data_IF_858008684552
#
_entry.id   IF_858008684552
#
_cell.length_a   1.000
_cell.length_b   1.000
_cell.length_c   1.000
_cell.angle_alpha   90.00
_cell.angle_beta   90.00
_cell.angle_gamma   90.00
#
_symmetry.space_group_name_H-M   'P 1'
#
loop_
_entity.id
_entity.type
_entity.pdbx_description
1 polymer ?
#
# COMPACT_ATOMS: atom_id res chain seq x y z
N UNK A 1 0.59 -9.95 -21.03
CA UNK A 1 -0.51 -9.29 -20.69
C UNK A 1 0.00 -8.48 -18.92
N UNK A 2 -0.57 -7.12 -19.06
CA UNK A 2 -0.58 -6.85 -17.34
C UNK A 2 -1.21 -7.12 -16.56
N UNK A 3 -1.69 -8.16 -15.99
CA UNK A 3 -3.13 -8.21 -15.30
C UNK A 3 -2.80 -7.81 -13.92
N UNK A 4 -1.38 -8.08 -13.59
CA UNK A 4 -0.64 -7.95 -12.05
C UNK A 4 0.17 -6.95 -11.98
N UNK A 5 0.84 -6.43 -10.42
CA UNK A 5 2.19 -6.26 -10.70
C UNK A 5 2.28 -6.70 -9.27
N UNK A 6 4.22 -6.56 -8.61
CA UNK A 6 4.31 -6.47 -7.54
C UNK A 6 4.94 -5.30 -7.12
N UNK A 7 4.71 -5.67 -5.48
CA UNK A 7 5.44 -4.42 -4.51
C UNK A 7 6.86 -5.62 -3.89
N UNK A 8 7.96 -5.29 -4.02
CA UNK A 8 9.09 -5.42 -2.90
C UNK A 8 9.15 -4.90 -2.17
N UNK A 9 9.77 -5.90 -0.74
CA UNK A 9 9.75 -4.86 0.14
C UNK A 9 10.93 -4.13 0.76
N UNK A 10 10.68 -3.08 1.60
CA UNK A 10 11.47 -2.20 1.55
C UNK A 10 12.74 -2.41 3.13
N UNK A 11 13.97 -2.45 2.68
CA UNK A 11 14.57 -3.00 3.89
C UNK A 11 16.18 -2.26 3.96
N UNK A 12 16.79 -1.38 4.54
CA UNK A 12 17.96 -0.89 4.66
C UNK A 12 18.75 -0.45 5.77
N UNK A 13 18.06 -0.60 7.36
CA UNK A 13 18.50 -0.17 8.50
C UNK A 13 18.18 -1.31 9.45
N UNK A 14 16.67 -2.26 9.32
CA UNK A 14 16.86 -2.68 10.26
C UNK A 14 17.11 -4.26 10.31
N UNK A 15 17.49 -4.65 11.61
CA UNK A 15 17.83 -6.20 10.85
C UNK A 15 16.56 -7.10 11.13
N UNK A 16 15.66 -6.68 11.44
CA UNK A 16 13.87 -7.35 11.56
C UNK A 16 13.30 -7.32 10.34
N UNK A 17 13.63 -6.39 9.77
CA UNK A 17 12.67 -6.11 8.11
C UNK A 17 13.13 -7.62 7.37
N UNK A 18 11.74 -7.53 6.78
CA UNK A 18 11.73 -8.86 5.83
C UNK A 18 12.19 -8.25 4.38
N UNK A 19 13.32 -8.75 4.46
CA UNK A 19 14.29 -8.69 3.09
C UNK A 19 13.33 -8.95 1.16
N UNK A 20 13.03 -10.11 1.49
CA UNK A 20 12.84 -10.96 -0.20
C UNK A 20 11.70 -10.72 -0.05
N UNK A 21 10.11 -10.19 0.94
CA UNK A 21 8.81 -10.20 0.74
C UNK A 21 8.33 -9.33 -0.67
N UNK A 22 7.28 -10.18 -1.10
CA UNK A 22 6.97 -9.37 -2.05
C UNK A 22 5.28 -9.50 -2.24
N UNK A 23 4.78 -8.32 -2.12
CA UNK A 23 3.01 -8.32 -2.45
C UNK A 23 2.68 -8.34 -3.74
N UNK A 24 1.60 -9.06 -4.24
CA UNK A 24 1.04 -8.96 -5.64
C UNK A 24 -0.49 -8.15 -5.42
N UNK A 25 -0.70 -6.90 -6.16
CA UNK A 25 -2.04 -6.38 -6.93
C UNK A 25 -2.31 -6.66 -8.71
N UNK A 26 -3.91 -6.68 -8.25
CA UNK A 26 -4.00 -6.44 -9.56
C UNK A 26 -4.57 -4.82 -9.93
N UNK A 27 -4.08 -4.88 -11.44
CA UNK A 27 -4.40 -3.56 -11.80
C UNK A 27 -6.10 -2.67 -12.02
N UNK A 28 -6.89 -4.16 -11.39
CA UNK A 28 -8.31 -3.96 -12.09
C UNK A 28 -9.08 -5.07 -11.00
N UNK A 29 -9.81 -4.76 -9.60
CA UNK A 29 -10.70 -5.25 -9.01
C UNK A 29 -11.71 -6.26 -9.51
N UNK A 30 -11.64 -5.73 -11.02
CA UNK A 30 -12.92 -6.75 -11.15
C UNK A 30 -12.53 -8.28 -11.62
N UNK A 31 -11.29 -7.98 -12.48
CA UNK A 31 -9.82 -9.53 -13.04
C UNK A 31 -9.49 -9.58 -11.18
N UNK A 32 -9.41 -8.91 -10.17
CA UNK A 32 -9.31 -9.99 -9.01
C UNK A 32 -10.32 -10.92 -8.71
N UNK A 33 -11.59 -10.41 -8.50
CA UNK A 33 -12.43 -10.55 -7.96
C UNK A 33 -13.06 -12.14 -9.03
N UNK A 34 -12.90 -11.75 -10.14
CA UNK A 34 -13.34 -12.99 -10.98
C UNK A 34 -12.00 -14.50 -10.76
N UNK A 35 -10.65 -13.80 -10.64
CA UNK A 35 -9.69 -14.77 -9.94
C UNK A 35 -9.90 -15.64 -8.54
N UNK A 36 -10.78 -14.54 -7.83
CA UNK A 36 -11.37 -15.28 -6.65
C UNK A 36 -12.00 -15.97 -7.00
N UNK A 37 -13.23 -15.85 -7.93
CA UNK A 37 -14.14 -16.22 -7.42
C UNK A 37 -15.19 -15.21 -6.56
N UNK A 38 -15.08 -14.37 -6.17
CA UNK A 38 -15.70 -13.90 -5.24
C UNK A 38 -17.01 -11.99 -6.03
N UNK A 39 -17.82 -12.17 -5.95
CA UNK A 39 -18.57 -11.28 -6.50
C UNK A 39 -19.42 -11.07 -5.31
N UNK A 40 -19.38 -11.65 -4.43
CA UNK A 40 -20.12 -10.84 -3.33
C UNK A 40 -20.82 -9.68 -3.09
N UNK A 41 -21.75 -8.63 -2.41
CA UNK A 41 -21.71 -7.09 -2.15
C UNK A 41 -20.58 -7.04 -1.05
N UNK A 42 -20.61 -5.62 -1.12
CA UNK A 42 -19.10 -5.44 -0.11
C UNK A 42 -20.00 -5.52 1.16
N UNK A 43 -21.09 -5.74 1.56
CA UNK A 43 -21.72 -6.02 2.81
C UNK A 43 -21.57 -7.35 3.46
N UNK A 44 -21.31 -7.92 2.69
CA UNK A 44 -21.04 -9.67 2.40
C UNK A 44 -19.58 -10.13 2.69
N UNK A 45 -18.65 -9.51 2.28
CA UNK A 45 -17.01 -9.67 2.06
C UNK A 45 -16.66 -9.54 3.13
N UNK A 46 -15.44 -10.20 3.15
CA UNK A 46 -14.90 -10.34 4.25
C UNK A 46 -13.40 -9.63 4.22
N UNK A 47 -13.26 -9.21 2.79
CA UNK A 47 -12.05 -8.80 1.98
C UNK A 47 -12.22 -7.67 1.77
N UNK A 48 -12.62 -6.87 2.41
CA UNK A 48 -13.13 -5.47 1.97
C UNK A 48 -11.68 -4.61 1.51
N UNK A 49 -11.05 -4.83 2.87
CA UNK A 49 -9.69 -4.39 3.41
C UNK A 49 -8.63 -4.47 2.44
N UNK A 50 -8.74 -5.64 1.94
CA UNK A 50 -7.82 -6.20 0.73
C UNK A 50 -8.20 -5.20 -0.65
N UNK A 51 -9.44 -5.45 -0.97
CA UNK A 51 -9.77 -5.00 -1.62
C UNK A 51 -9.49 -3.48 -1.79
N UNK A 52 -9.73 -2.37 -0.87
CA UNK A 52 -9.58 -1.10 -0.59
C UNK A 52 -7.75 -0.81 -0.64
N UNK A 53 -7.31 -1.64 -0.25
CA UNK A 53 -5.66 -1.55 -0.55
C UNK A 53 -5.24 -1.85 -1.82
N UNK A 54 -6.08 -2.96 -2.47
CA UNK A 54 -5.52 -3.39 -4.11
C UNK A 54 -6.06 -2.06 -4.96
N UNK A 55 -7.48 -1.66 -4.84
CA UNK A 55 -7.51 -0.10 -5.57
C UNK A 55 -6.76 0.99 -5.34
N UNK A 56 -6.55 1.24 -4.37
CA UNK A 56 -5.59 2.40 -3.95
C UNK A 56 -4.46 2.56 -3.96
N UNK A 57 -3.79 1.15 -4.29
CA UNK A 57 -2.20 0.69 -4.48
C UNK A 57 -2.24 0.48 -6.20
N UNK A 58 -3.29 0.11 -6.57
CA UNK A 58 -3.57 -0.14 -8.48
C UNK A 58 -3.90 1.30 -9.01
N UNK A 59 -4.58 2.74 -8.85
CA UNK A 59 -4.91 3.42 -9.32
C UNK A 59 -3.94 4.85 -8.78
N UNK A 60 -2.81 4.71 -7.63
CA UNK A 60 -1.86 5.14 -7.49
C UNK A 60 -0.77 5.23 -8.50
N UNK A 61 -0.53 4.18 -8.74
CA UNK A 61 0.53 3.34 -9.78
C UNK A 61 0.38 3.78 -10.86
N UNK A 62 -0.93 3.72 -11.31
CA UNK A 62 -1.34 4.28 -12.88
C UNK A 62 -1.39 6.18 -12.82
N UNK A 63 -1.69 6.74 -11.99
CA UNK A 63 -1.76 8.35 -11.61
C UNK A 63 -0.08 8.30 -11.53
N UNK A 64 1.02 7.59 -11.31
CA UNK A 64 2.24 7.88 -10.91
C UNK A 64 2.69 8.01 -12.53
N UNK A 65 2.38 6.89 -13.46
CA UNK A 65 2.47 6.81 -15.08
C UNK A 65 2.37 7.62 -15.58
N UNK A 66 0.70 8.19 -15.66
CA UNK A 66 0.36 8.96 -15.95
C UNK A 66 1.14 10.63 -15.46
N UNK A 67 1.13 10.76 -14.53
CA UNK A 67 1.89 12.21 -14.50
C UNK A 67 3.53 12.36 -14.45
N UNK A 68 4.13 10.90 -14.98
CA UNK A 68 5.55 11.00 -15.04
C UNK A 68 6.41 10.95 -13.63
N UNK A 69 5.39 10.70 -12.62
CA UNK A 69 6.60 10.34 -11.58
C UNK A 69 7.12 9.13 -11.32
N UNK A 70 8.25 8.95 -11.03
CA UNK A 70 9.38 7.80 -11.19
C UNK A 70 9.17 7.29 -9.89
N UNK A 71 8.73 7.74 -9.04
CA UNK A 71 9.21 7.55 -7.61
C UNK A 71 9.17 5.58 -7.70
N UNK A 72 10.06 4.94 -6.51
CA UNK A 72 9.88 3.99 -6.46
C UNK A 72 9.01 3.69 -5.46
N UNK A 73 8.53 2.12 -5.43
CA UNK A 73 7.41 1.68 -4.68
C UNK A 73 7.75 0.39 -3.86
N UNK A 74 7.88 0.20 -2.65
CA UNK A 74 8.08 -0.68 -1.60
C UNK A 74 6.51 -1.17 -1.11
N UNK A 75 6.37 -1.98 0.14
CA UNK A 75 5.78 -1.85 1.41
C UNK A 75 6.78 -2.26 2.44
N UNK A 76 5.91 -2.80 3.99
CA UNK A 76 7.25 -2.82 4.67
C UNK A 76 6.91 -3.24 5.43
N UNK A 77 7.79 -4.62 5.89
CA UNK A 77 7.18 -5.42 7.19
C UNK A 77 8.27 -5.95 7.97
N UNK A 78 7.98 -6.40 8.89
CA UNK A 78 9.21 -7.02 10.04
C UNK A 78 8.42 -8.05 10.74
N UNK A 79 9.82 -9.13 11.10
CA UNK A 79 9.33 -10.23 11.67
C UNK A 79 8.45 -10.19 12.51
N UNK A 80 8.57 -9.20 13.18
CA UNK A 80 7.27 -8.86 14.35
C UNK A 80 5.87 -8.64 13.78
N UNK A 81 5.50 -8.50 12.97
CA UNK A 81 4.15 -8.10 12.16
C UNK A 81 4.07 -6.90 11.70
N UNK A 82 5.03 -6.12 12.29
CA UNK A 82 4.39 -4.56 11.73
C UNK A 82 4.55 -4.32 10.11
N UNK A 83 4.15 -3.47 9.86
CA UNK A 83 3.74 -3.02 8.25
C UNK A 83 3.14 -1.88 8.14
N UNK A 84 3.81 -1.80 6.58
CA UNK A 84 3.45 -0.15 6.19
C UNK A 84 2.99 -0.78 4.83
N UNK A 85 1.89 -0.41 4.10
CA UNK A 85 0.90 -1.09 2.90
C UNK A 85 2.18 -0.17 2.11
N UNK A 86 2.14 1.07 1.77
CA UNK A 86 3.10 1.81 0.48
C UNK A 86 4.11 2.68 0.65
N UNK A 87 5.18 2.21 0.61
CA UNK A 87 6.08 3.42 0.90
C UNK A 87 6.88 4.07 -1.00
N UNK A 88 6.51 5.21 -0.60
CA UNK A 88 6.92 5.81 -2.04
C UNK A 88 8.36 6.38 -1.99
N UNK A 89 9.81 6.11 -2.49
CA UNK A 89 10.81 6.96 -2.11
C UNK A 89 10.93 8.14 -3.56
N UNK A 90 11.07 9.09 -3.33
CA UNK A 90 11.28 10.29 -4.26
C UNK A 90 11.96 11.72 -3.08
N UNK A 91 12.94 11.52 -3.72
CA UNK A 91 13.94 12.94 -3.59
C UNK A 91 14.34 12.44 -2.04
N UNK A 92 14.80 11.30 -1.67
CA UNK A 92 15.41 11.17 -0.54
C UNK A 92 14.19 11.01 0.54
N UNK A 93 13.38 11.30 0.05
CA UNK A 93 12.05 10.93 1.57
C UNK A 93 11.34 10.16 0.81
N UNK A 94 11.04 9.17 2.45
CA UNK A 94 10.24 7.95 2.37
C UNK A 94 8.71 8.63 2.55
N UNK A 95 7.75 8.60 1.62
CA UNK A 95 6.35 9.23 1.81
C UNK A 95 5.46 7.29 2.46
N UNK A 96 5.03 7.58 3.50
CA UNK A 96 4.60 5.69 3.24
C UNK A 96 2.88 6.25 3.83
N UNK A 97 2.37 5.06 3.49
CA UNK A 97 0.85 5.22 3.37
C UNK A 97 -0.19 3.63 4.20
N UNK A 98 -0.74 4.06 4.87
CA UNK A 98 -1.40 2.87 5.39
C UNK A 98 -2.92 2.98 4.72
N UNK A 99 -3.46 1.68 3.97
CA UNK A 99 -5.28 1.81 3.80
C UNK A 99 -6.35 1.30 4.54
N UNK A 100 -7.20 2.14 4.93
CA UNK A 100 -8.00 1.74 5.80
C UNK A 100 -9.07 1.84 5.40
N UNK A 101 -10.22 0.98 5.11
CA UNK A 101 -11.51 1.14 4.98
C UNK A 101 -12.20 1.85 5.45
N UNK A 102 -12.45 1.59 7.28
CA UNK A 102 -12.90 1.75 8.32
C UNK A 102 -11.84 2.81 8.63
N UNK A 103 -12.30 4.27 8.68
CA UNK A 103 -11.82 5.33 9.17
C UNK A 103 -11.91 5.33 10.46
N UNK A 104 -12.78 4.60 11.06
CA UNK A 104 -12.11 4.90 13.19
C UNK A 104 -10.83 3.95 13.26
N UNK A 105 -10.03 3.36 12.89
CA UNK A 105 -9.21 2.77 13.40
C UNK A 105 -8.18 3.83 13.76
N UNK A 106 -7.51 4.02 14.59
CA UNK A 106 -6.16 5.08 14.92
C UNK A 106 -4.76 4.08 14.52
N UNK A 107 -4.28 4.82 13.62
CA UNK A 107 -3.07 4.43 13.13
C UNK A 107 -2.05 5.25 13.33
N UNK A 108 -0.97 5.14 13.75
CA UNK A 108 0.31 5.74 13.90
C UNK A 108 1.22 4.77 13.33
N UNK A 109 2.28 5.68 12.48
CA UNK A 109 3.33 5.30 11.81
C UNK A 109 3.89 4.51 12.86
N UNK A 110 4.57 2.88 12.46
CA UNK A 110 5.32 2.46 13.63
C UNK A 110 6.61 2.89 13.85
N UNK A 111 6.52 3.31 15.57
CA UNK A 111 7.75 3.77 15.50
C UNK A 111 9.07 3.46 15.39
N UNK A 112 9.98 1.69 15.34
CA UNK A 112 10.43 1.22 14.85
C UNK A 112 11.00 1.97 13.30
N UNK A 113 10.00 2.12 12.62
CA UNK A 113 10.46 2.81 11.30
C UNK A 113 10.16 4.20 11.28
N UNK A 114 9.81 5.01 11.56
CA UNK A 114 10.05 6.51 12.26
C UNK A 114 11.41 6.56 12.57
N UNK A 115 11.36 5.92 13.85
CA UNK A 115 13.49 6.13 13.78
C UNK A 115 13.84 6.00 13.54
N UNK A 116 14.17 4.74 12.56
CA UNK A 116 15.26 4.34 11.42
C UNK A 116 15.17 5.19 10.55
N UNK A 117 14.59 5.68 9.86
CA UNK A 117 13.93 6.47 8.78
C UNK A 117 13.35 7.81 8.92
N UNK A 118 14.40 8.44 9.12
CA UNK A 118 13.24 9.97 9.95
C UNK A 118 12.73 10.94 8.89
N UNK A 119 13.27 10.73 7.65
CA UNK A 119 13.05 11.39 6.68
C UNK A 119 11.94 10.56 5.98
N UNK A 120 10.68 10.45 6.94
CA UNK A 120 9.22 9.95 5.96
C UNK A 120 8.28 10.66 6.89
N UNK A 121 7.68 10.68 6.05
CA UNK A 121 6.10 10.96 6.59
C UNK A 121 5.36 10.03 6.42
N UNK A 122 4.08 10.00 7.11
CA UNK A 122 2.61 9.23 6.92
C UNK A 122 1.18 9.54 6.87
N UNK A 123 0.61 8.79 6.11
CA UNK A 123 -0.78 9.47 5.72
C UNK A 123 -1.71 8.13 5.94
N UNK A 124 -3.01 7.71 6.71
CA UNK A 124 -4.03 6.84 6.59
C UNK A 124 -4.72 7.34 5.57
N UNK A 125 -4.77 6.75 4.12
CA UNK A 125 -5.99 6.79 3.44
C UNK A 125 -7.07 6.08 3.32
N UNK A 126 -8.24 6.57 3.15
CA UNK A 126 -9.18 6.14 3.49
C UNK A 126 -10.69 6.45 2.78
N UNK A 127 -11.78 5.87 2.38
CA UNK A 127 -13.03 6.44 1.93
C UNK A 127 -12.73 7.89 1.57
N UNK A 128 -12.75 8.28 3.31
CA UNK A 128 -13.02 10.04 3.45
C UNK A 128 -11.55 11.16 2.67
N UNK A 129 -10.70 10.52 2.30
CA UNK A 129 -9.70 11.64 2.12
C UNK A 129 -8.70 11.23 1.12
N UNK A 130 -9.33 9.76 0.15
CA UNK A 130 -8.15 9.20 -0.94
C UNK A 130 -8.18 10.16 -1.86
N UNK A 131 -9.16 11.25 -2.56
CA UNK A 131 -9.11 11.88 -3.18
C UNK A 131 -7.69 12.76 -3.29
N UNK A 132 -7.24 13.20 -2.14
CA UNK A 132 -6.02 13.95 -2.78
C UNK A 132 -4.88 13.00 -2.64
N UNK A 133 -4.74 11.95 -2.43
CA UNK A 133 -3.67 10.38 -2.74
C UNK A 133 -3.76 10.35 -3.97
N UNK A 134 -4.80 10.67 -4.63
CA UNK A 134 -5.25 10.09 -6.32
C UNK A 134 -5.14 11.47 -7.68
N UNK A 135 -4.88 12.36 -6.40
CA UNK A 135 -4.75 13.49 -7.69
C UNK A 135 -2.87 13.26 -8.57
#
# INVERSE_FOLDING_TARGET
CFVVFRLDSFSRNLRNEIKKGKKIYFYDNGVRNAVLSNFAPLELRNDVGALWENLMVSERVKRNSYSGNFAQLFFWRTHEQQEIDLIEEQDGILHTFEFKWNGKARNNQPKSFANSYPNSTYEVITPENYWSFLK
#
